data_IF_266385020091
#
_entry.id   IF_266385020091
#
_cell.length_a   1.000
_cell.length_b   1.000
_cell.length_c   1.000
_cell.angle_alpha   90.00
_cell.angle_beta   90.00
_cell.angle_gamma   90.00
#
_symmetry.space_group_name_H-M   'P 1'
#
loop_
_entity.id
_entity.type
_entity.pdbx_description
1 polymer ?
#
# COMPACT_ATOMS: atom_id res chain seq x y z
N UNK A 1 -7.44 -27.99 -16.94
CA UNK A 1 -7.37 -27.21 -17.57
C UNK A 1 -8.87 -26.49 -16.99
N UNK A 2 -9.02 -25.80 -16.14
CA UNK A 2 -10.47 -25.06 -15.99
C UNK A 2 -9.67 -23.67 -15.75
N UNK A 3 -10.02 -22.84 -16.11
CA UNK A 3 -10.15 -21.06 -15.71
C UNK A 3 -11.15 -20.52 -15.00
N UNK A 4 -11.16 -20.31 -13.65
CA UNK A 4 -12.41 -19.54 -13.31
C UNK A 4 -11.62 -18.22 -12.91
N UNK A 5 -12.51 -17.28 -13.77
CA UNK A 5 -12.81 -15.97 -13.33
C UNK A 5 -13.74 -16.17 -12.78
N UNK A 6 -13.51 -15.98 -11.29
CA UNK A 6 -14.05 -15.02 -10.55
C UNK A 6 -13.97 -13.82 -10.04
N UNK A 7 -14.80 -13.02 -10.75
CA UNK A 7 -15.35 -11.65 -10.15
C UNK A 7 -15.61 -11.92 -8.69
N UNK A 8 -15.15 -12.31 -7.76
CA UNK A 8 -15.40 -12.24 -6.46
C UNK A 8 -14.57 -11.79 -5.15
N UNK A 9 -15.63 -10.96 -4.87
CA UNK A 9 -15.36 -9.76 -3.68
C UNK A 9 -15.20 -11.28 -2.70
N UNK A 10 -13.33 -11.54 -1.97
CA UNK A 10 -13.09 -12.11 -0.75
C UNK A 10 -11.73 -11.54 -0.98
N UNK A 11 -11.68 -10.73 0.48
CA UNK A 11 -11.58 -11.62 1.61
C UNK A 11 -12.69 -11.15 2.56
N UNK A 12 -12.86 -12.22 3.15
CA UNK A 12 -13.71 -12.02 4.77
C UNK A 12 -13.46 -11.99 5.42
N UNK A 13 -12.84 -10.53 5.35
CA UNK A 13 -11.63 -10.31 6.65
C UNK A 13 -12.83 -8.21 6.88
N UNK A 14 -12.90 -7.95 7.49
CA UNK A 14 -13.67 -6.74 7.64
C UNK A 14 -12.06 -6.15 8.83
N UNK A 15 -11.81 -4.80 8.48
CA UNK A 15 -10.76 -4.53 9.49
C UNK A 15 -9.18 -4.07 7.96
N UNK A 16 -8.54 -3.97 8.96
CA UNK A 16 -6.95 -3.68 8.14
C UNK A 16 -6.37 -5.11 7.41
N UNK A 17 -6.90 -6.42 8.46
CA UNK A 17 -6.39 -7.77 7.88
C UNK A 17 -6.38 -7.74 6.17
N UNK A 18 -7.63 -7.21 5.67
CA UNK A 18 -8.02 -7.18 4.35
C UNK A 18 -7.38 -6.84 3.52
N UNK A 19 -7.27 -5.33 3.41
CA UNK A 19 -6.42 -5.05 2.54
C UNK A 19 -4.72 -5.58 2.47
N UNK A 20 -4.41 -5.95 3.58
CA UNK A 20 -2.84 -7.30 3.50
C UNK A 20 -3.27 -8.62 3.04
N UNK A 21 -4.63 -8.69 3.12
CA UNK A 21 -4.75 -10.28 2.47
C UNK A 21 -4.65 -10.21 0.87
N UNK A 22 -5.26 -8.99 0.35
CA UNK A 22 -5.79 -8.72 -1.18
C UNK A 22 -4.13 -8.49 -1.41
N UNK A 23 -3.41 -7.78 -0.78
CA UNK A 23 -1.92 -7.24 -1.69
C UNK A 23 -1.04 -8.79 -0.90
N UNK A 24 -1.54 -9.67 -0.55
CA UNK A 24 -0.77 -10.64 -0.52
C UNK A 24 -1.01 -11.60 -1.74
N UNK A 25 -2.28 -12.04 -1.91
CA UNK A 25 -2.57 -12.59 -3.20
C UNK A 25 -2.09 -11.96 -4.46
N UNK A 26 -1.15 -10.84 -4.29
CA UNK A 26 -0.46 -10.56 -5.98
C UNK A 26 0.60 -10.56 -5.81
N UNK A 27 1.35 -11.56 -4.76
CA UNK A 27 2.40 -11.57 -4.70
C UNK A 27 3.59 -11.78 -6.12
N UNK A 28 4.43 -11.35 -6.51
CA UNK A 28 5.18 -11.81 -7.81
C UNK A 28 4.25 -11.17 -9.04
N UNK A 29 3.05 -10.69 -8.70
CA UNK A 29 2.50 -9.67 -10.31
C UNK A 29 3.50 -8.56 -10.74
N UNK A 30 3.33 -8.61 -11.81
CA UNK A 30 3.97 -7.19 -12.43
C UNK A 30 2.65 -5.90 -12.51
N UNK A 31 3.15 -5.17 -12.59
CA UNK A 31 1.99 -4.15 -12.37
C UNK A 31 0.95 -3.69 -13.27
N UNK A 32 0.61 -4.31 -14.65
CA UNK A 32 -0.39 -3.53 -15.84
C UNK A 32 -1.41 -3.70 -15.67
N UNK A 33 -1.91 -4.22 -14.79
CA UNK A 33 -3.33 -4.46 -14.37
C UNK A 33 -3.59 -3.24 -13.46
N UNK A 34 -2.52 -2.53 -12.19
CA UNK A 34 -2.62 -1.63 -11.18
C UNK A 34 -2.36 -0.40 -12.12
N UNK A 35 -1.60 -0.05 -12.87
CA UNK A 35 -1.75 1.46 -13.59
C UNK A 35 -2.95 1.38 -14.70
N UNK A 36 -2.86 0.53 -15.03
CA UNK A 36 -4.15 0.11 -16.13
C UNK A 36 -5.44 0.03 -15.59
N UNK A 37 -5.66 -0.11 -14.40
CA UNK A 37 -6.95 -0.14 -13.64
C UNK A 37 -6.87 1.93 -13.12
N UNK A 38 -6.05 1.95 -12.74
CA UNK A 38 -5.72 3.28 -12.03
C UNK A 38 -6.44 4.48 -13.43
N UNK A 39 -6.10 4.06 -14.35
CA UNK A 39 -6.58 4.98 -15.76
C UNK A 39 -5.00 5.40 -16.94
N UNK A 40 -3.79 5.13 -16.66
CA UNK A 40 -2.66 4.95 -16.90
C UNK A 40 -2.90 4.12 -18.87
N UNK A 41 -2.66 4.80 -19.83
CA UNK A 41 -2.37 3.60 -20.90
C UNK A 41 -0.85 3.32 -21.05
N UNK A 42 -0.16 3.51 -20.46
CA UNK A 42 1.64 3.26 -20.43
C UNK A 42 1.87 2.56 -19.29
N UNK A 43 2.95 2.17 -19.01
CA UNK A 43 3.86 1.63 -17.87
C UNK A 43 4.06 3.07 -16.88
N UNK A 44 3.59 3.44 -15.93
CA UNK A 44 4.14 4.22 -14.85
C UNK A 44 4.48 4.16 -13.21
N UNK A 45 5.05 4.44 -12.51
CA UNK A 45 5.44 4.07 -11.23
C UNK A 45 4.00 3.74 -10.30
N UNK A 46 4.05 2.31 -10.02
CA UNK A 46 2.66 1.98 -9.93
C UNK A 46 2.83 1.53 -8.47
N UNK A 47 3.21 1.68 -7.59
CA UNK A 47 3.43 1.57 -6.12
C UNK A 47 2.17 1.71 -5.22
N UNK A 48 1.87 3.59 -5.71
CA UNK A 48 0.61 3.92 -5.39
C UNK A 48 -1.00 3.20 -6.05
N UNK A 49 -0.59 3.68 -7.32
CA UNK A 49 -1.90 2.34 -7.83
C UNK A 49 -2.12 1.13 -7.78
N UNK A 50 -1.69 0.72 -7.08
CA UNK A 50 -1.08 -1.30 -6.39
C UNK A 50 -1.84 -0.92 -5.18
N UNK A 51 -1.34 0.19 -4.36
CA UNK A 51 -2.16 0.21 -3.07
C UNK A 51 -3.91 0.87 -2.98
N UNK A 52 -3.91 1.72 -3.60
CA UNK A 52 -5.17 2.13 -4.27
C UNK A 52 -6.63 0.68 -4.60
N UNK A 53 -5.42 -0.10 -5.49
CA UNK A 53 -6.01 -0.80 -5.96
C UNK A 53 -6.49 -2.23 -5.20
N UNK A 54 -5.46 -2.50 -4.12
CA UNK A 54 -5.46 -3.29 -2.52
C UNK A 54 -6.73 -2.48 -2.15
N UNK A 55 -6.56 -1.44 -1.81
CA UNK A 55 -8.41 -0.48 -1.21
C UNK A 55 -9.82 -0.65 -1.74
N UNK A 56 -9.64 -0.82 -3.23
CA UNK A 56 -10.69 -0.92 -3.83
C UNK A 56 -11.08 -1.89 -3.86
N UNK A 57 -10.49 -3.38 -3.86
CA UNK A 57 -10.50 -4.59 -3.87
C UNK A 57 -11.43 -4.67 -2.37
N UNK A 58 -10.98 -4.03 -1.10
CA UNK A 58 -11.83 -3.89 -0.23
C UNK A 58 -12.91 -3.10 0.24
N UNK A 59 -12.97 -2.61 -1.06
CA UNK A 59 -13.89 -1.51 -0.79
C UNK A 59 -14.33 0.12 -0.24
N UNK A 60 -12.27 0.21 -0.09
CA UNK A 60 -12.04 1.00 1.17
C UNK A 60 -11.58 2.05 0.55
N UNK A 61 -11.63 3.04 -0.40
CA UNK A 61 -11.94 3.67 -1.28
C UNK A 61 -13.46 4.34 -1.19
N UNK A 62 -14.90 3.27 -1.11
CA UNK A 62 -15.68 4.11 -1.63
C UNK A 62 -16.68 4.26 -0.24
N UNK A 63 -16.10 3.85 1.03
CA UNK A 63 -15.73 4.46 2.29
C UNK A 63 -15.44 5.34 2.52
N UNK A 64 -14.39 5.64 2.05
CA UNK A 64 -13.44 6.77 2.52
C UNK A 64 -12.25 6.19 3.53
N UNK A 65 -12.10 5.29 3.87
CA UNK A 65 -10.81 4.90 4.29
C UNK A 65 -9.67 5.07 4.67
N UNK A 66 -9.39 5.00 2.51
CA UNK A 66 -8.29 5.63 2.34
C UNK A 66 -8.40 6.17 1.04
N UNK A 67 -7.75 6.97 0.36
CA UNK A 67 -7.96 7.90 -1.02
C UNK A 67 -7.71 7.02 -2.36
N UNK A 68 -8.45 7.19 -2.94
CA UNK A 68 -7.86 6.65 -4.60
C UNK A 68 -6.33 7.66 -5.02
N UNK A 69 -5.19 7.12 -5.24
CA UNK A 69 -4.19 8.14 -5.23
C UNK A 69 -2.84 7.25 -6.32
N UNK A 70 -2.46 7.86 -7.32
CA UNK A 70 -1.31 7.40 -7.90
C UNK A 70 0.19 7.99 -7.26
N UNK A 71 0.18 9.37 -6.93
CA UNK A 71 1.29 9.62 -6.36
C UNK A 71 1.15 9.83 -5.19
N UNK A 72 2.58 9.15 -4.68
CA UNK A 72 3.01 8.57 -2.71
C UNK A 72 2.22 10.33 -2.24
N UNK A 73 3.23 11.48 -2.61
CA UNK A 73 2.91 12.93 -1.77
C UNK A 73 1.12 12.95 -1.49
N UNK A 74 0.70 12.95 -2.80
CA UNK A 74 -0.60 13.34 -2.56
C UNK A 74 -1.51 11.96 -1.61
N UNK A 75 -1.29 10.73 -1.48
CA UNK A 75 -1.42 9.84 -0.62
C UNK A 75 -1.15 10.20 0.75
N UNK A 76 -0.05 10.75 1.19
CA UNK A 76 0.27 10.84 2.29
C UNK A 76 -0.21 12.11 3.07
N UNK A 77 -0.32 12.99 2.22
CA UNK A 77 -0.82 14.88 2.13
C UNK A 77 -2.06 14.54 2.99
N UNK A 78 -3.06 13.05 2.30
CA UNK A 78 -4.26 13.29 2.69
C UNK A 78 -4.61 12.79 3.88
N UNK A 79 -3.43 11.78 4.18
CA UNK A 79 -3.64 11.05 5.68
C UNK A 79 -3.40 12.51 6.58
N UNK A 80 -2.43 12.97 6.68
CA UNK A 80 -1.90 14.32 7.14
C UNK A 80 -3.08 15.20 7.64
N UNK A 81 -4.14 15.40 6.35
CA UNK A 81 -5.23 16.33 6.48
C UNK A 81 -6.53 15.50 6.89
N UNK A 82 -6.17 14.34 7.12
CA UNK A 82 -7.12 13.80 8.45
C UNK A 82 -6.71 13.18 9.84
N UNK A 83 -5.81 14.00 10.32
CA UNK A 83 -4.82 13.78 11.21
C UNK A 83 -4.45 12.38 11.74
N UNK A 84 -4.16 11.47 10.50
CA UNK A 84 -4.17 9.80 10.63
C UNK A 84 -2.62 9.42 9.82
N UNK A 85 -1.88 10.24 10.09
CA UNK A 85 -0.69 10.38 9.61
C UNK A 85 0.23 10.26 11.01
N UNK A 86 1.21 9.73 11.25
CA UNK A 86 2.02 9.34 12.31
C UNK A 86 3.93 9.05 11.52
N UNK A 87 4.57 9.34 12.38
CA UNK A 87 5.85 9.81 11.66
C UNK A 87 6.89 8.77 11.72
N UNK A 88 7.54 8.80 11.34
CA UNK A 88 8.65 7.04 11.23
C UNK A 88 9.03 6.80 12.24
N UNK A 89 8.91 7.13 13.61
CA UNK A 89 9.07 6.15 14.84
C UNK A 89 8.28 5.70 15.29
N UNK A 90 7.01 5.63 14.78
CA UNK A 90 5.46 5.13 15.69
C UNK A 90 5.51 3.75 15.08
N UNK A 91 5.13 2.75 15.64
CA UNK A 91 5.25 1.42 15.15
C UNK A 91 3.89 0.51 14.59
N UNK A 92 4.05 0.41 13.73
CA UNK A 92 3.06 0.57 12.55
C UNK A 92 1.98 -0.78 13.41
N UNK A 93 0.46 -0.59 12.57
CA UNK A 93 -0.07 -1.39 12.74
C UNK A 93 -0.46 -2.29 11.43
N UNK A 94 -0.63 -3.39 11.69
CA UNK A 94 -1.19 -4.20 10.46
C UNK A 94 -2.19 -3.74 9.53
N UNK A 95 -1.65 -3.43 8.17
CA UNK A 95 -2.64 -2.31 7.41
C UNK A 95 -2.63 -0.95 7.20
N UNK A 96 -1.62 -0.59 7.84
CA UNK A 96 -1.06 0.90 7.88
C UNK A 96 -0.24 0.97 6.24
N UNK A 97 -0.23 2.52 5.99
CA UNK A 97 0.48 2.77 4.76
C UNK A 97 1.59 3.17 4.95
N UNK A 98 3.00 2.43 4.72
CA UNK A 98 4.11 2.81 4.90
C UNK A 98 4.42 4.15 3.58
N UNK A 99 5.23 5.05 3.73
CA UNK A 99 5.87 5.91 2.86
C UNK A 99 7.23 6.17 3.25
N UNK A 100 7.98 6.55 1.85
CA UNK A 100 9.23 6.50 1.84
C UNK A 100 9.82 7.25 0.78
N UNK A 101 11.17 8.13 1.44
CA UNK A 101 11.51 8.87 0.91
C UNK A 101 13.32 8.69 0.88
N UNK A 102 13.63 7.88 -0.41
CA UNK A 102 14.75 7.04 -0.49
C UNK A 102 16.32 7.98 -0.55
N UNK A 103 15.79 8.92 -1.70
CA UNK A 103 17.17 9.68 -1.45
C UNK A 103 17.77 10.82 0.02
N UNK A 104 16.49 10.78 0.72
CA UNK A 104 16.26 12.02 1.79
C UNK A 104 16.03 13.41 1.02
N UNK A 105 15.74 13.56 0.23
CA UNK A 105 15.34 14.90 -0.68
C UNK A 105 14.27 15.89 -0.27
N UNK A 106 13.06 14.99 0.28
CA UNK A 106 11.88 15.55 0.49
C UNK A 106 10.63 15.15 -0.51
N UNK A 107 11.44 14.05 -1.65
CA UNK A 107 10.35 13.58 -1.92
C UNK A 107 9.61 12.05 -1.81
N UNK A 108 8.38 12.36 -1.92
CA UNK A 108 7.86 10.49 -1.60
C UNK A 108 7.98 10.11 -2.76
N UNK A 109 8.66 8.86 -2.78
CA UNK A 109 8.94 8.23 -3.73
C UNK A 109 8.74 6.61 -3.76
N UNK A 110 8.17 6.34 -2.71
CA UNK A 110 7.24 4.48 -2.75
C UNK A 110 6.29 5.03 -1.68
N UNK A 111 5.47 3.94 -1.28
CA UNK A 111 4.25 3.45 0.21
C UNK A 111 4.39 2.08 -0.37
N UNK A 112 3.96 1.43 0.35
CA UNK A 112 3.88 0.15 0.59
C UNK A 112 2.99 -0.21 1.77
N UNK A 113 1.97 -1.84 2.03
CA UNK A 113 1.13 -1.70 2.98
C UNK A 113 1.83 -2.55 3.88
N UNK A 114 1.88 -2.10 5.39
CA UNK A 114 1.98 -3.12 6.42
C UNK A 114 1.25 -4.21 6.12
N UNK A 115 2.45 -5.16 6.28
CA UNK A 115 1.81 -6.96 6.84
C UNK A 115 1.79 -7.25 8.09
N UNK A 116 3.07 -6.96 9.07
CA UNK A 116 3.29 -7.49 10.27
C UNK A 116 4.15 -6.33 10.80
N UNK A 117 4.53 -6.64 12.46
CA UNK A 117 5.69 -5.90 12.98
C UNK A 117 6.14 -7.22 13.92
N UNK A 118 7.31 -7.68 13.53
CA UNK A 118 8.00 -8.63 14.21
C UNK A 118 9.43 -8.32 14.54
N UNK A 119 9.84 -8.62 15.70
CA UNK A 119 11.00 -8.56 16.73
C UNK A 119 11.74 -6.84 16.12
N UNK A 120 11.01 -5.71 16.36
CA UNK A 120 11.20 -4.49 15.92
C UNK A 120 11.55 -4.64 14.58
N UNK A 121 10.97 -4.84 13.20
CA UNK A 121 11.19 -5.14 12.00
C UNK A 121 9.83 -5.07 11.79
N UNK A 122 9.35 -3.88 10.83
CA UNK A 122 8.26 -3.71 9.64
C UNK A 122 8.19 -5.27 8.65
N UNK A 123 7.36 -5.37 8.17
CA UNK A 123 6.86 -6.33 7.19
C UNK A 123 6.02 -6.01 6.37
N UNK A 124 6.13 -5.40 4.90
CA UNK A 124 5.30 -5.06 3.81
C UNK A 124 5.10 -5.90 2.63
N UNK A 125 3.98 -5.62 2.01
CA UNK A 125 3.69 -5.64 0.54
C UNK A 125 3.74 -5.21 -0.08
N UNK A 126 4.57 -4.21 -1.14
CA UNK A 126 4.81 -2.99 -1.83
C UNK A 126 4.61 -3.95 -3.44
N UNK A 127 3.66 -2.89 -4.01
CA UNK A 127 4.18 -2.75 -5.75
C UNK A 127 5.30 -2.43 -5.84
N UNK A 128 5.71 -2.26 -7.08
CA UNK A 128 6.82 -1.40 -8.41
C UNK A 128 8.21 -1.93 -7.44
N UNK A 129 8.20 -3.09 -6.87
CA UNK A 129 9.37 -3.38 -5.62
C UNK A 129 10.20 -4.39 -6.52
N UNK A 130 10.95 -4.11 -7.42
CA UNK A 130 11.66 -4.27 -8.55
C UNK A 130 10.91 -4.88 -9.98
N UNK A 131 10.04 -4.06 -10.07
CA UNK A 131 8.68 -3.87 -11.49
C UNK A 131 7.87 -5.42 -10.79
N UNK A 132 7.74 -5.60 -9.74
CA UNK A 132 6.84 -7.17 -9.15
C UNK A 132 6.14 -6.30 -8.03
N UNK A 133 4.85 -7.09 -7.48
CA UNK A 133 4.45 -7.12 -6.15
C UNK A 133 5.83 -8.03 -5.29
N UNK A 134 6.10 -7.22 -4.10
CA UNK A 134 7.12 -8.11 -3.11
C UNK A 134 6.81 -8.17 -2.07
N UNK A 135 7.29 -8.64 -1.08
CA UNK A 135 7.74 -8.32 0.28
C UNK A 135 8.79 -8.02 0.75
N UNK A 136 9.10 -6.84 1.52
CA UNK A 136 9.94 -6.29 2.11
C UNK A 136 9.98 -6.44 2.99
N UNK A 137 11.06 -5.99 4.32
CA UNK A 137 11.44 -5.56 5.30
C UNK A 137 12.35 -4.82 6.09
N UNK A 138 11.80 -3.84 7.16
CA UNK A 138 12.55 -2.50 7.14
C UNK A 138 12.91 -2.63 8.82
N UNK A 139 13.93 -1.70 9.45
CA UNK A 139 13.58 -1.59 11.10
C UNK A 139 12.78 -0.87 11.16
N UNK A 140 11.96 -0.95 12.63
CA UNK A 140 11.18 0.45 12.83
C UNK A 140 12.04 1.83 12.92
N UNK A 141 11.85 3.12 12.67
CA UNK A 141 13.06 3.41 12.50
C UNK A 141 13.94 4.09 11.33
N UNK A 142 13.59 3.13 10.30
CA UNK A 142 14.49 3.05 9.30
C UNK A 142 14.28 4.42 8.34
N UNK A 143 15.59 5.30 8.24
CA UNK A 143 15.71 6.58 7.66
C UNK A 143 15.35 6.75 6.98
N UNK A 144 14.87 5.98 5.85
CA UNK A 144 14.01 6.38 4.65
C UNK A 144 12.62 6.25 4.63
N UNK A 145 12.34 5.97 6.17
CA UNK A 145 10.63 5.65 5.95
C UNK A 145 10.05 7.19 6.86
N UNK A 146 9.23 8.17 5.88
CA UNK A 146 8.97 9.48 6.09
C UNK A 146 7.60 9.38 7.50
N UNK A 147 6.90 8.46 7.23
CA UNK A 147 6.08 7.91 8.43
C UNK A 147 4.83 6.82 7.84
N UNK A 148 3.78 6.92 8.61
CA UNK A 148 2.97 6.62 8.07
C UNK A 148 1.41 6.52 8.07
N UNK A 149 1.01 6.52 6.90
CA UNK A 149 -0.67 6.59 7.05
C UNK A 149 -1.54 5.36 7.74
N UNK A 150 -2.63 5.68 8.74
CA UNK A 150 -2.83 4.87 9.70
C UNK A 150 -4.51 5.09 9.50
N UNK A 151 -4.94 3.96 8.47
CA UNK A 151 -6.58 4.27 7.93
C UNK A 151 -7.54 4.11 9.26
N UNK A 152 -8.54 4.52 9.37
CA UNK A 152 -9.55 4.37 9.76
C UNK A 152 -10.53 3.23 9.74
N UNK A 153 -10.32 1.99 9.87
CA UNK A 153 -11.13 0.86 8.82
C UNK A 153 -12.54 0.84 9.79
#
# INVERSE_FOLDING_TARGET
MLRYYVFGRIPTGTGSQAIVQVALTQEGNGGDTYWSWYGFAQREEWCACFVSWCADQCGYIEAGVIPKFSLCSAGMEWFESQGQFMDGSYVPATGDLVFFDWENDGSIDHVGIVESVVDGNIYTVEGNSGDKVARRSYPIGYGQIVGYGVPAY
#
